data_IF_074567004687
#
_entry.id   IF_074567004687
#
_cell.length_a   1.000
_cell.length_b   1.000
_cell.length_c   1.000
_cell.angle_alpha   90.00
_cell.angle_beta   90.00
_cell.angle_gamma   90.00
#
_symmetry.space_group_name_H-M   'P 1'
#
loop_
_entity.id
_entity.type
_entity.pdbx_description
1 polymer ?
#
# COMPACT_ATOMS: atom_id res chain seq x y z
N UNK A 1 -9.80 58.08 46.27
CA UNK A 1 -10.50 56.32 46.70
C UNK A 1 -9.73 55.41 46.78
N UNK A 2 -8.85 55.00 47.32
CA UNK A 2 -8.46 53.58 46.86
C UNK A 2 -8.87 52.57 47.87
N UNK A 3 -9.10 51.86 46.95
CA UNK A 3 -10.03 50.02 47.30
C UNK A 3 -8.53 49.63 48.02
N UNK A 4 -8.12 49.73 49.32
CA UNK A 4 -7.12 48.24 49.46
C UNK A 4 -7.83 47.21 50.23
N UNK A 5 -7.49 46.13 49.07
CA UNK A 5 -8.06 44.78 49.60
C UNK A 5 -7.44 44.55 51.17
N UNK A 6 -8.43 44.38 51.53
CA UNK A 6 -8.09 43.69 53.62
C UNK A 6 -7.19 42.94 53.60
N UNK A 7 -6.20 42.65 54.46
CA UNK A 7 -4.78 41.91 54.39
C UNK A 7 -5.33 40.26 54.59
N UNK A 8 -6.47 40.23 55.18
CA UNK A 8 -6.97 38.98 55.18
C UNK A 8 -7.13 37.89 54.04
N UNK A 9 -7.89 38.54 53.30
CA UNK A 9 -7.50 38.30 51.77
C UNK A 9 -6.45 38.27 50.82
N UNK A 10 -5.78 39.15 51.29
CA UNK A 10 -4.27 38.45 50.53
C UNK A 10 -3.38 37.51 51.04
N UNK A 11 -3.99 37.43 52.65
CA UNK A 11 -3.27 36.13 53.16
C UNK A 11 -4.05 34.44 52.83
N UNK A 12 -5.39 34.55 52.04
CA UNK A 12 -6.11 32.96 52.09
C UNK A 12 -5.69 33.07 50.49
N UNK A 13 -5.59 34.27 49.55
CA UNK A 13 -4.68 34.54 48.30
C UNK A 13 -3.18 33.55 48.36
N UNK A 14 -2.23 34.13 48.96
CA UNK A 14 -1.13 33.30 49.11
C UNK A 14 -1.15 31.67 49.38
N UNK A 15 -1.99 31.49 50.67
CA UNK A 15 -2.29 30.14 50.81
C UNK A 15 -2.72 29.48 49.54
N UNK A 16 -3.67 29.78 48.55
CA UNK A 16 -4.33 29.22 48.04
C UNK A 16 -3.11 29.10 46.40
N UNK A 17 -2.62 30.15 46.06
CA UNK A 17 -1.32 30.04 44.97
C UNK A 17 -0.36 28.93 45.66
N UNK A 18 0.41 29.01 46.62
CA UNK A 18 1.13 28.18 47.17
C UNK A 18 0.53 26.72 47.43
N UNK A 19 -0.10 26.39 47.32
CA UNK A 19 -0.88 25.22 47.27
C UNK A 19 -1.48 25.03 45.77
N UNK A 20 -1.89 25.35 44.85
CA UNK A 20 -1.56 25.47 42.93
C UNK A 20 -0.34 25.44 42.65
N UNK A 21 0.88 25.81 43.34
CA UNK A 21 2.05 26.08 43.06
C UNK A 21 2.64 24.86 43.52
N UNK A 22 2.02 24.07 44.47
CA UNK A 22 2.87 22.89 45.20
C UNK A 22 2.38 21.82 44.12
N UNK A 23 0.94 21.69 44.32
CA UNK A 23 0.54 20.45 43.02
C UNK A 23 1.48 20.43 41.78
N UNK A 24 1.42 21.65 41.28
CA UNK A 24 2.18 21.93 39.95
C UNK A 24 3.48 21.49 40.16
N UNK A 25 4.45 21.55 40.98
CA UNK A 25 5.61 21.17 41.41
C UNK A 25 5.84 19.57 41.60
N UNK A 26 4.56 18.49 42.12
CA UNK A 26 4.33 17.27 42.66
C UNK A 26 4.19 16.92 40.70
N UNK A 27 3.19 17.70 39.93
CA UNK A 27 3.24 17.02 38.99
C UNK A 27 4.12 16.58 37.80
N UNK A 28 5.03 18.04 38.26
CA UNK A 28 6.24 18.13 37.27
C UNK A 28 7.16 17.25 37.71
N UNK A 29 7.27 16.93 39.23
CA UNK A 29 7.90 16.08 39.76
C UNK A 29 7.70 14.17 39.12
N UNK A 30 6.46 14.09 39.14
CA UNK A 30 5.75 12.50 38.83
C UNK A 30 6.18 12.99 37.27
N UNK A 31 5.92 14.11 36.44
CA UNK A 31 6.23 13.91 34.91
C UNK A 31 7.91 13.66 34.45
N UNK A 32 9.24 14.19 35.64
CA UNK A 32 10.28 14.13 35.56
C UNK A 32 10.44 12.48 35.65
N UNK A 33 10.21 11.82 37.05
CA UNK A 33 10.52 10.60 37.07
C UNK A 33 9.70 9.64 35.97
N UNK A 34 8.28 9.66 35.30
CA UNK A 34 8.21 9.14 34.03
C UNK A 34 8.81 9.26 33.03
N UNK A 35 9.88 10.11 32.83
CA UNK A 35 10.29 10.20 31.88
C UNK A 35 11.75 9.16 32.02
N UNK A 36 12.50 10.14 33.45
CA UNK A 36 13.28 9.17 33.72
C UNK A 36 13.20 7.42 33.55
N UNK A 37 12.17 6.71 33.93
CA UNK A 37 11.90 5.62 33.79
C UNK A 37 11.67 5.06 32.57
N UNK A 38 11.25 6.17 32.03
CA UNK A 38 11.40 5.60 30.19
C UNK A 38 12.38 5.63 29.85
N UNK A 39 13.86 6.28 29.78
CA UNK A 39 14.86 6.07 29.65
C UNK A 39 15.65 4.74 29.70
N UNK A 40 15.64 4.63 31.16
CA UNK A 40 15.95 3.86 31.95
C UNK A 40 15.33 2.57 31.63
N UNK A 41 14.00 2.42 30.78
CA UNK A 41 13.56 1.35 30.03
C UNK A 41 14.25 0.98 28.68
N UNK A 42 14.07 1.94 27.66
CA UNK A 42 15.11 2.81 26.63
C UNK A 42 16.12 1.49 26.74
N UNK A 43 17.43 1.82 27.54
CA UNK A 43 18.51 1.81 27.90
C UNK A 43 18.70 0.01 28.06
N UNK A 44 17.67 -0.25 29.15
CA UNK A 44 17.73 -2.08 29.02
C UNK A 44 17.27 -2.67 28.05
N UNK A 45 16.54 -2.58 27.12
CA UNK A 45 16.08 -2.73 25.64
C UNK A 45 17.09 -2.85 25.22
N UNK A 46 17.89 -1.47 24.44
CA UNK A 46 18.80 -1.56 24.06
C UNK A 46 19.95 -2.60 24.25
N UNK A 47 20.45 -2.70 25.93
CA UNK A 47 21.62 -3.68 25.95
C UNK A 47 20.35 -5.46 25.75
N UNK A 48 19.35 -5.37 25.84
CA UNK A 48 18.61 -6.49 25.66
C UNK A 48 18.88 -7.06 23.94
N UNK A 49 18.37 -6.36 23.25
CA UNK A 49 17.97 -6.12 22.00
C UNK A 49 19.36 -5.48 20.49
N UNK A 50 20.04 -4.91 21.22
CA UNK A 50 20.60 -4.07 20.68
C UNK A 50 20.34 -2.94 19.74
N UNK A 51 18.99 -2.93 19.70
CA UNK A 51 17.97 -1.44 18.56
C UNK A 51 17.77 -0.45 19.90
N UNK A 52 17.97 0.87 19.12
CA UNK A 52 17.64 1.91 19.88
C UNK A 52 15.98 2.12 19.56
N UNK A 53 14.83 2.36 21.04
CA UNK A 53 13.88 2.35 20.71
C UNK A 53 13.69 4.35 20.86
N UNK A 54 13.12 4.74 19.57
CA UNK A 54 12.18 5.95 19.33
C UNK A 54 11.71 6.80 20.26
N UNK A 55 12.05 7.86 20.32
CA UNK A 55 11.19 8.43 21.49
C UNK A 55 9.86 8.58 21.35
N UNK A 56 9.38 8.78 20.37
CA UNK A 56 7.97 8.86 19.51
C UNK A 56 7.51 7.50 20.35
N UNK A 57 8.18 6.71 20.56
CA UNK A 57 7.56 4.94 20.86
C UNK A 57 7.74 5.09 22.51
N UNK A 58 6.77 4.72 23.31
CA UNK A 58 6.44 4.44 24.75
C UNK A 58 6.38 2.84 25.31
N UNK A 59 7.67 3.01 26.11
CA UNK A 59 7.74 1.62 26.62
C UNK A 59 7.20 1.01 27.76
N UNK A 60 6.62 0.19 27.81
CA UNK A 60 5.69 -0.69 29.13
C UNK A 60 6.26 -1.90 29.42
N UNK A 61 6.06 -2.74 30.62
CA UNK A 61 5.75 -4.42 30.55
C UNK A 61 4.94 -4.78 29.97
N UNK A 62 5.12 -6.36 29.01
CA UNK A 62 3.98 -6.65 28.68
C UNK A 62 3.35 -7.62 29.97
N UNK A 63 2.63 -7.95 29.59
CA UNK A 63 1.59 -9.19 30.63
C UNK A 63 2.34 -10.37 31.19
N UNK A 64 2.88 -10.97 30.07
CA UNK A 64 3.46 -11.73 29.69
C UNK A 64 4.47 -12.08 28.51
N UNK A 65 5.43 -13.01 28.67
CA UNK A 65 7.08 -12.51 27.58
C UNK A 65 6.36 -12.93 26.39
N UNK A 66 6.72 -12.62 25.16
CA UNK A 66 6.52 -12.88 23.88
C UNK A 66 7.82 -13.64 23.03
N UNK A 67 7.58 -15.15 23.47
CA UNK A 67 8.69 -15.82 22.71
C UNK A 67 9.11 -15.06 21.34
N UNK A 68 8.39 -15.17 20.63
CA UNK A 68 7.97 -14.14 18.70
C UNK A 68 7.07 -12.98 19.17
N UNK A 69 8.09 -12.16 18.43
CA UNK A 69 7.70 -10.38 19.17
C UNK A 69 6.31 -10.47 17.83
N UNK A 70 5.16 -9.77 18.02
CA UNK A 70 4.09 -9.32 17.42
C UNK A 70 3.84 -7.60 17.51
N UNK A 71 3.18 -7.14 16.13
CA UNK A 71 2.63 -5.85 16.58
C UNK A 71 1.34 -5.79 15.66
N UNK A 72 0.49 -4.24 16.09
CA UNK A 72 -0.75 -3.86 15.58
C UNK A 72 -0.39 -2.46 15.43
N UNK A 73 -1.21 -2.02 13.94
CA UNK A 73 -0.82 -0.65 13.57
C UNK A 73 -1.83 -0.12 14.02
N UNK A 74 -1.90 1.03 14.73
CA UNK A 74 -2.93 2.16 14.73
C UNK A 74 -3.08 3.37 14.03
N UNK A 75 -4.03 3.10 12.84
CA UNK A 75 -4.14 4.71 12.15
C UNK A 75 -5.06 5.23 12.73
N UNK A 76 -4.51 6.70 12.41
CA UNK A 76 -5.90 7.46 12.80
C UNK A 76 -6.92 7.54 12.49
N UNK A 77 -8.14 7.85 13.17
CA UNK A 77 -9.45 8.20 11.91
C UNK A 77 -10.29 9.08 12.73
N UNK A 78 -11.52 9.69 11.85
CA UNK A 78 -12.18 10.65 12.59
C UNK A 78 -13.16 9.75 13.36
N UNK A 79 -13.70 10.76 14.61
CA UNK A 79 -14.33 10.17 15.73
C UNK A 79 -16.11 10.12 14.99
N UNK A 80 -16.06 10.84 14.41
CA UNK A 80 -17.38 10.67 13.32
C UNK A 80 -17.07 10.29 12.37
N UNK A 81 -17.09 9.21 11.55
CA UNK A 81 -17.03 9.09 9.94
C UNK A 81 -18.76 8.89 9.15
N UNK A 82 -19.00 9.28 8.30
CA UNK A 82 -19.95 9.10 7.40
C UNK A 82 -20.16 7.39 7.13
N UNK A 83 -21.38 7.43 6.60
CA UNK A 83 -21.42 5.72 5.88
C UNK A 83 -20.79 5.40 4.93
N UNK A 84 -20.07 6.49 4.25
CA UNK A 84 -19.35 6.34 2.68
C UNK A 84 -17.78 6.06 3.33
N UNK A 85 -17.50 6.69 4.42
CA UNK A 85 -15.99 6.36 5.56
C UNK A 85 -15.23 7.98 4.50
N UNK A 86 -15.91 8.78 4.20
CA UNK A 86 -15.21 10.11 3.86
C UNK A 86 -15.70 11.06 4.42
N UNK A 87 -15.36 12.20 4.35
CA UNK A 87 -15.52 13.39 4.84
C UNK A 87 -16.12 14.54 3.86
N UNK A 88 -16.90 14.34 3.19
CA UNK A 88 -17.58 15.98 2.61
C UNK A 88 -18.93 15.67 3.10
N UNK A 89 -19.53 16.75 4.09
CA UNK A 89 -20.50 17.26 4.19
C UNK A 89 -20.86 17.00 6.18
N UNK A 90 -20.52 18.39 6.89
CA UNK A 90 -19.80 18.28 8.18
C UNK A 90 -21.36 17.19 9.35
N UNK A 91 -20.73 17.08 10.48
CA UNK A 91 -21.21 17.20 11.26
C UNK A 91 -20.43 17.52 12.43
N UNK A 92 -20.83 18.46 13.22
CA UNK A 92 -19.68 19.74 14.06
C UNK A 92 -18.81 18.84 15.09
N UNK A 93 -18.65 17.30 15.30
CA UNK A 93 -17.46 17.22 15.74
C UNK A 93 -16.15 16.32 15.23
N UNK A 94 -14.84 17.67 15.10
CA UNK A 94 -14.21 17.29 14.37
C UNK A 94 -12.74 16.95 15.28
N UNK A 95 -13.16 16.01 15.84
CA UNK A 95 -12.33 15.14 16.64
C UNK A 95 -11.56 14.20 16.13
N UNK A 96 -9.81 13.93 15.85
CA UNK A 96 -9.49 12.59 15.74
C UNK A 96 -8.92 11.76 16.85
N UNK A 97 -9.51 10.42 16.46
CA UNK A 97 -9.08 9.31 17.32
C UNK A 97 -7.83 8.71 16.99
N UNK A 98 -6.63 8.78 17.86
CA UNK A 98 -5.29 8.54 17.94
C UNK A 98 -5.53 7.10 18.23
N UNK A 99 -5.58 5.76 17.42
CA UNK A 99 -5.06 4.66 17.75
C UNK A 99 -3.87 4.70 17.94
N UNK A 100 -3.15 3.99 18.97
CA UNK A 100 -1.67 3.31 19.28
C UNK A 100 -1.44 2.19 18.68
N UNK A 101 -0.28 2.08 17.87
CA UNK A 101 0.28 1.05 17.33
C UNK A 101 0.92 0.47 18.59
N UNK A 102 0.90 -0.94 18.54
CA UNK A 102 1.23 -1.76 19.71
C UNK A 102 2.68 -2.30 19.32
N UNK A 103 3.51 -2.96 19.68
CA UNK A 103 4.68 -3.62 19.56
C UNK A 103 4.86 -3.97 20.57
N UNK A 104 4.88 -5.82 20.88
CA UNK A 104 5.44 -6.87 22.08
C UNK A 104 6.81 -7.26 21.41
N UNK A 105 7.58 -7.41 22.22
CA UNK A 105 9.03 -8.39 21.84
C UNK A 105 9.67 -8.39 23.57
N UNK A 106 9.50 -9.99 23.82
CA UNK A 106 9.65 -10.15 25.03
C UNK A 106 9.04 -10.11 26.00
N UNK A 107 9.63 -8.98 26.70
CA UNK A 107 8.71 -8.80 28.00
C UNK A 107 8.51 -7.35 28.07
N UNK A 108 8.44 -7.16 26.85
CA UNK A 108 8.29 -5.29 26.81
C UNK A 108 6.99 -4.93 25.35
N UNK A 109 6.01 -3.88 25.94
CA UNK A 109 5.21 -3.52 25.48
C UNK A 109 5.19 -2.31 24.88
N UNK A 110 5.44 -1.81 23.53
CA UNK A 110 5.64 -0.38 22.94
C UNK A 110 4.47 -0.15 22.41
N UNK A 111 4.26 1.58 22.49
CA UNK A 111 3.18 2.12 22.18
C UNK A 111 3.38 3.16 21.27
N UNK A 112 3.08 3.60 20.18
CA UNK A 112 3.56 4.21 18.79
C UNK A 112 2.31 4.99 18.75
N UNK A 113 2.20 6.85 18.52
CA UNK A 113 0.90 7.47 17.82
C UNK A 113 0.94 7.19 16.14
N UNK A 114 1.76 7.29 15.59
CA UNK A 114 2.15 7.50 14.29
C UNK A 114 2.39 5.68 14.00
N UNK A 115 1.93 5.09 13.24
CA UNK A 115 1.92 3.76 12.54
C UNK A 115 3.12 4.25 11.43
N UNK A 116 3.93 5.00 11.14
CA UNK A 116 5.01 5.06 9.86
C UNK A 116 6.33 4.80 10.76
N UNK A 117 6.46 5.61 11.99
CA UNK A 117 7.75 5.37 12.82
C UNK A 117 7.79 3.70 13.56
N UNK A 118 6.02 3.31 14.13
CA UNK A 118 5.91 2.24 14.44
C UNK A 118 6.30 1.06 13.37
N UNK A 119 6.15 1.13 12.27
CA UNK A 119 6.50 0.14 11.21
C UNK A 119 7.84 0.44 10.57
N UNK A 120 8.44 1.15 10.73
CA UNK A 120 9.70 1.01 10.67
C UNK A 120 10.68 1.13 11.44
N UNK A 121 10.02 0.99 12.94
CA UNK A 121 10.58 0.96 14.05
C UNK A 121 10.96 -1.23 13.89
N UNK A 122 9.68 -1.71 13.33
CA UNK A 122 9.31 -2.80 13.33
C UNK A 122 10.40 -3.74 12.10
N UNK A 123 10.44 -2.69 11.20
CA UNK A 123 11.70 -3.42 10.38
C UNK A 123 12.89 -3.60 10.67
N UNK A 124 13.39 -2.39 11.54
CA UNK A 124 14.35 -2.48 12.45
C UNK A 124 14.96 -3.59 13.24
N UNK A 125 13.76 -3.87 14.31
CA UNK A 125 13.92 -5.31 14.74
C UNK A 125 14.42 -6.38 13.60
N UNK A 126 13.26 -6.62 12.92
CA UNK A 126 13.67 -7.86 11.77
C UNK A 126 15.20 -7.72 10.92
N UNK A 127 15.33 -6.35 10.80
CA UNK A 127 16.93 -6.12 10.39
C UNK A 127 18.24 -6.90 11.18
N UNK A 128 17.96 -6.61 12.61
CA UNK A 128 18.58 -6.50 13.59
C UNK A 128 18.36 -8.32 14.29
N UNK A 129 17.71 -9.14 13.22
CA UNK A 129 17.57 -10.68 13.71
C UNK A 129 16.63 -11.11 14.74
N UNK A 130 16.20 -10.14 15.07
CA UNK A 130 14.92 -10.12 16.10
C UNK A 130 13.76 -10.61 15.54
N UNK A 131 13.07 -11.46 16.01
CA UNK A 131 11.48 -12.36 15.58
C UNK A 131 10.41 -11.47 15.97
N UNK A 132 9.92 -10.75 14.79
CA UNK A 132 8.68 -10.52 14.97
C UNK A 132 7.48 -10.87 13.61
N UNK A 133 6.68 -11.48 14.21
CA UNK A 133 5.82 -11.78 13.46
C UNK A 133 5.06 -10.94 12.54
N UNK A 134 4.04 -10.64 11.37
CA UNK A 134 3.77 -9.85 10.64
C UNK A 134 2.36 -9.59 11.05
N UNK A 135 1.75 -8.48 11.01
CA UNK A 135 0.82 -7.91 10.89
C UNK A 135 -0.66 -7.80 10.54
N UNK A 136 -1.87 -7.78 10.02
CA UNK A 136 -2.76 -8.19 9.87
C UNK A 136 -2.94 -8.00 8.05
N UNK A 137 -1.85 -6.46 8.19
CA UNK A 137 -1.96 -5.91 6.84
C UNK A 137 -0.77 -6.61 5.90
N UNK A 138 0.03 -7.15 6.74
CA UNK A 138 1.34 -7.73 6.40
C UNK A 138 1.05 -8.70 5.66
N UNK A 139 -0.04 -9.91 6.42
CA UNK A 139 -0.78 -10.71 5.57
C UNK A 139 -1.74 -10.92 5.02
N UNK A 140 -2.06 -9.73 4.55
CA UNK A 140 -3.54 -9.44 3.62
C UNK A 140 -2.81 -9.13 2.27
N UNK A 141 -1.07 -8.44 2.56
CA UNK A 141 -0.46 -8.57 1.21
C UNK A 141 0.39 -9.08 0.77
N UNK A 142 0.84 -10.30 1.50
CA UNK A 142 1.27 -11.62 1.25
C UNK A 142 0.43 -12.61 0.71
N UNK A 143 -0.93 -12.54 1.26
CA UNK A 143 -1.89 -13.44 0.29
C UNK A 143 -2.45 -12.85 -0.69
N UNK A 144 -2.48 -11.62 -1.06
CA UNK A 144 -2.70 -11.02 -2.04
C UNK A 144 -1.72 -11.48 -3.56
N UNK A 145 -0.45 -10.81 -3.28
CA UNK A 145 0.48 -10.93 -3.64
C UNK A 145 1.10 -12.80 -4.39
N UNK A 146 1.24 -13.54 -3.27
CA UNK A 146 0.77 -15.02 -3.78
C UNK A 146 -0.93 -15.67 -4.31
N UNK A 147 -1.47 -14.88 -3.90
CA UNK A 147 -2.89 -15.11 -4.77
C UNK A 147 -2.38 -15.03 -6.28
N UNK A 148 -2.46 -13.57 -6.74
CA UNK A 148 -1.98 -13.14 -7.77
C UNK A 148 -0.92 -14.33 -8.86
N UNK A 149 0.31 -14.96 -7.96
CA UNK A 149 1.24 -15.33 -8.45
C UNK A 149 0.55 -16.70 -8.84
N UNK A 150 -0.27 -17.28 -8.01
CA UNK A 150 -1.30 -18.24 -8.37
C UNK A 150 -2.02 -18.39 -9.21
N UNK A 151 -2.54 -17.10 -9.61
CA UNK A 151 -3.17 -17.03 -10.57
C UNK A 151 -2.83 -17.28 -12.10
N UNK A 152 -1.60 -16.54 -11.70
CA UNK A 152 -0.69 -16.69 -12.67
C UNK A 152 -0.45 -17.68 -12.94
N UNK A 153 0.23 -18.65 -12.65
CA UNK A 153 0.57 -20.21 -12.69
C UNK A 153 -0.42 -20.98 -13.02
N UNK A 154 -1.65 -20.46 -12.70
CA UNK A 154 -3.02 -21.41 -12.92
C UNK A 154 -3.04 -21.01 -14.33
N UNK A 155 -3.18 -19.74 -15.19
CA UNK A 155 -4.13 -19.06 -16.05
C UNK A 155 -3.71 -20.14 -17.59
N UNK A 156 -4.36 -22.01 -16.88
CA UNK A 156 -4.09 -23.05 -18.04
C UNK A 156 -5.30 -22.77 -19.20
N UNK A 157 -6.75 -22.27 -18.91
CA UNK A 157 -7.46 -22.10 -19.72
C UNK A 157 -7.61 -20.27 -20.06
N UNK A 158 -8.49 -19.91 -21.32
CA UNK A 158 -9.03 -18.15 -21.36
C UNK A 158 -10.18 -17.96 -20.15
N UNK A 159 -11.01 -19.14 -20.19
CA UNK A 159 -11.69 -18.75 -19.10
C UNK A 159 -11.81 -18.51 -17.70
N UNK A 160 -10.38 -19.11 -16.91
CA UNK A 160 -9.95 -18.45 -15.93
C UNK A 160 -9.42 -17.10 -16.01
N UNK A 161 -8.48 -16.95 -17.04
CA UNK A 161 -8.61 -15.49 -17.54
C UNK A 161 -9.30 -14.28 -17.05
N UNK A 162 -10.52 -14.82 -18.25
CA UNK A 162 -11.52 -13.43 -18.56
C UNK A 162 -12.38 -13.56 -16.96
N UNK A 163 -12.25 -14.60 -16.17
CA UNK A 163 -13.34 -15.18 -14.63
C UNK A 163 -12.70 -13.94 -13.62
N UNK A 164 -10.80 -13.97 -14.04
CA UNK A 164 -9.84 -13.36 -13.09
C UNK A 164 -10.03 -11.61 -13.36
N UNK A 165 -9.91 -11.16 -14.14
CA UNK A 165 -10.51 -9.93 -14.58
C UNK A 165 -12.18 -9.43 -14.83
N UNK A 166 -13.16 -10.07 -14.31
CA UNK A 166 -14.40 -9.85 -14.62
C UNK A 166 -15.21 -8.94 -13.86
N UNK A 167 -14.41 -8.54 -12.23
CA UNK A 167 -14.87 -7.39 -11.42
C UNK A 167 -13.71 -6.17 -11.77
N UNK A 168 -12.94 -6.52 -12.64
CA UNK A 168 -12.32 -4.90 -12.63
C UNK A 168 -11.27 -5.16 -14.31
N UNK A 169 -11.95 -4.64 -15.11
CA UNK A 169 -11.18 -5.10 -16.66
C UNK A 169 -9.85 -4.07 -17.07
N UNK A 170 -9.72 -3.33 -16.08
CA UNK A 170 -8.51 -2.45 -15.91
C UNK A 170 -7.36 -3.21 -15.45
N UNK A 171 -7.79 -4.08 -14.89
CA UNK A 171 -6.50 -4.39 -14.24
C UNK A 171 -5.80 -5.51 -15.40
N UNK A 172 -6.73 -5.92 -16.84
CA UNK A 172 -5.71 -6.57 -17.85
C UNK A 172 -5.06 -6.18 -18.10
N UNK A 173 -5.24 -4.73 -18.38
CA UNK A 173 -3.64 -4.37 -19.26
C UNK A 173 -2.41 -4.33 -18.25
N UNK A 174 -2.61 -4.14 -17.10
CA UNK A 174 -1.70 -4.78 -15.69
C UNK A 174 -0.95 -6.13 -15.92
N UNK A 175 -1.84 -7.01 -16.10
CA UNK A 175 -1.66 -8.44 -16.12
C UNK A 175 -1.18 -8.51 -17.61
N UNK A 176 -1.25 -8.15 -19.16
CA UNK A 176 -0.77 -8.21 -20.37
C UNK A 176 0.42 -7.60 -20.12
N UNK A 177 1.25 -6.50 -19.83
CA UNK A 177 1.93 -6.16 -19.51
C UNK A 177 3.05 -6.64 -18.50
N UNK A 178 2.64 -7.18 -17.30
CA UNK A 178 3.86 -7.95 -16.83
C UNK A 178 4.03 -9.79 -18.18
N UNK A 179 2.87 -9.98 -18.68
CA UNK A 179 3.46 -11.08 -19.27
C UNK A 179 4.02 -10.57 -20.21
N UNK A 180 4.42 -9.63 -20.85
CA UNK A 180 5.46 -9.15 -22.05
C UNK A 180 6.44 -8.84 -21.12
N UNK A 181 6.74 -8.27 -20.26
CA UNK A 181 8.10 -8.32 -19.89
C UNK A 181 8.59 -9.59 -19.16
N UNK A 182 7.78 -10.72 -18.84
CA UNK A 182 9.01 -11.91 -18.86
C UNK A 182 9.44 -12.65 -20.52
N UNK A 183 8.66 -12.02 -21.12
CA UNK A 183 9.53 -12.14 -22.13
C UNK A 183 10.42 -10.96 -23.33
N UNK A 184 10.97 -9.82 -22.03
CA UNK A 184 11.90 -9.35 -22.09
C UNK A 184 11.92 -7.86 -22.52
N UNK A 185 10.18 -7.51 -22.79
CA UNK A 185 9.56 -6.12 -22.78
C UNK A 185 9.67 -5.32 -22.08
N UNK A 186 10.16 -4.13 -22.09
CA UNK A 186 9.86 -3.02 -20.91
C UNK A 186 8.43 -2.66 -21.34
N UNK A 187 7.11 -2.88 -20.56
CA UNK A 187 5.99 -2.91 -20.78
C UNK A 187 5.82 -1.81 -19.54
N UNK A 188 5.02 -0.31 -20.28
CA UNK A 188 4.12 0.52 -19.08
C UNK A 188 3.02 0.73 -19.32
N UNK A 189 1.90 1.05 -18.74
CA UNK A 189 0.29 0.83 -18.47
C UNK A 189 0.07 2.07 -18.65
N UNK A 190 -0.76 2.89 -19.89
CA UNK A 190 -0.97 4.30 -19.70
C UNK A 190 -2.06 4.19 -18.11
N UNK A 191 -1.87 5.51 -18.15
CA UNK A 191 -3.22 5.78 -16.68
C UNK A 191 -4.72 6.27 -17.71
N UNK A 192 -5.38 5.34 -17.24
CA UNK A 192 -7.51 5.39 -17.60
C UNK A 192 -7.73 7.18 -17.98
N UNK A 193 -7.48 8.02 -17.67
CA UNK A 193 -7.63 9.45 -17.75
C UNK A 193 -7.15 10.19 -18.77
N UNK A 194 -6.35 9.45 -20.11
CA UNK A 194 -6.06 9.85 -20.82
C UNK A 194 -5.40 8.99 -21.80
N UNK A 195 -6.63 8.05 -22.34
CA UNK A 195 -6.81 7.21 -23.60
C UNK A 195 -6.63 8.07 -24.67
N UNK A 196 -5.74 7.74 -25.40
CA UNK A 196 -5.32 8.29 -26.52
C UNK A 196 -5.29 7.00 -27.31
N UNK A 197 -6.18 6.23 -26.88
CA UNK A 197 -6.41 4.77 -27.77
C UNK A 197 -5.49 3.52 -27.93
N UNK A 198 -4.59 3.68 -27.01
CA UNK A 198 -3.82 2.45 -26.17
C UNK A 198 -3.75 2.57 -25.18
N UNK A 199 -3.55 1.31 -24.46
CA UNK A 199 -2.97 0.72 -23.00
C UNK A 199 -1.97 0.86 -22.10
N UNK A 200 -1.19 0.12 -23.56
CA UNK A 200 0.43 0.11 -23.36
C UNK A 200 1.49 0.79 -23.94
N UNK A 201 2.36 1.38 -23.44
CA UNK A 201 3.57 1.72 -24.11
C UNK A 201 4.76 0.85 -23.93
N UNK A 202 5.22 0.35 -25.45
CA UNK A 202 6.47 -0.78 -25.10
C UNK A 202 7.44 -1.12 -25.65
N UNK A 203 8.98 -1.59 -25.37
CA UNK A 203 9.79 -1.16 -26.11
C UNK A 203 10.27 -2.87 -25.93
N UNK A 204 10.61 -3.31 -27.21
CA UNK A 204 11.14 -4.72 -27.25
C UNK A 204 12.89 -4.87 -26.89
N UNK A 205 12.99 -6.43 -26.76
CA UNK A 205 14.18 -6.58 -26.50
C UNK A 205 15.58 -6.14 -27.44
N UNK A 206 15.15 -5.72 -28.67
CA UNK A 206 15.46 -4.80 -29.52
C UNK A 206 15.98 -3.57 -29.74
N UNK A 207 14.81 -2.63 -28.77
CA UNK A 207 14.58 -1.33 -28.81
C UNK A 207 13.78 -0.65 -29.41
N UNK A 208 13.11 -1.80 -30.21
CA UNK A 208 11.82 -0.98 -31.08
C UNK A 208 10.33 -0.89 -30.72
N UNK A 209 9.99 0.53 -30.41
CA UNK A 209 9.06 0.56 -29.65
C UNK A 209 7.44 0.49 -30.57
N UNK A 210 6.86 0.41 -29.75
CA UNK A 210 5.39 -0.07 -29.82
C UNK A 210 4.67 0.26 -28.81
N UNK A 211 3.17 0.51 -29.11
CA UNK A 211 1.90 0.59 -28.48
C UNK A 211 0.66 -0.40 -28.45
N UNK A 212 0.60 -0.69 -27.86
CA UNK A 212 -0.60 -1.91 -27.44
C UNK A 212 -2.06 -1.59 -26.61
N UNK A 213 -3.02 -2.20 -27.68
CA UNK A 213 -4.38 -2.17 -26.75
C UNK A 213 -4.71 -3.80 -26.45
N UNK A 214 -4.93 -3.79 -25.23
CA UNK A 214 -5.66 -4.90 -24.23
C UNK A 214 -7.36 -5.22 -24.51
N UNK A 215 -7.70 -5.97 -24.75
CA UNK A 215 -9.34 -5.89 -24.82
C UNK A 215 -9.90 -7.47 -24.14
N UNK A 216 -9.83 -7.57 -22.53
CA UNK A 216 -10.53 -8.74 -21.64
C UNK A 216 -12.20 -8.42 -22.04
N UNK A 217 -12.62 -9.39 -23.57
CA UNK A 217 -13.77 -9.52 -23.63
C UNK A 217 -14.33 -11.27 -23.54
N UNK A 218 -15.69 -11.67 -23.68
CA UNK A 218 -16.07 -13.08 -23.55
C UNK A 218 -15.72 -13.69 -24.90
N UNK A 219 -15.32 -14.70 -24.82
CA UNK A 219 -15.02 -16.03 -25.90
C UNK A 219 -15.96 -15.33 -27.21
N UNK A 220 -17.45 -15.21 -27.49
CA UNK A 220 -18.33 -14.91 -28.34
C UNK A 220 -18.30 -13.77 -29.02
N UNK A 221 -17.88 -12.57 -27.91
CA UNK A 221 -17.33 -10.88 -28.47
C UNK A 221 -15.92 -10.95 -29.33
N UNK A 222 -16.19 -10.89 -30.41
CA UNK A 222 -14.73 -11.12 -31.64
C UNK A 222 -14.40 -9.73 -31.80
N UNK A 223 -13.31 -9.36 -31.91
CA UNK A 223 -12.41 -7.74 -32.33
C UNK A 223 -12.92 -7.74 -33.73
N UNK A 224 -13.52 -6.40 -34.34
CA UNK A 224 -13.47 -6.28 -35.22
C UNK A 224 -12.40 -4.91 -35.58
N UNK A 225 -12.46 -5.05 -37.10
CA UNK A 225 -11.16 -3.61 -37.70
C UNK A 225 -11.59 -2.81 -36.93
N UNK A 226 -12.82 -1.74 -36.67
CA UNK A 226 -12.86 -0.79 -36.10
C UNK A 226 -12.25 -0.90 -34.81
N UNK A 227 -12.09 -1.42 -34.33
CA UNK A 227 -11.03 -1.80 -32.72
C UNK A 227 -9.67 -1.40 -33.27
N UNK A 228 -9.21 -2.23 -34.33
CA UNK A 228 -7.77 -2.20 -35.01
C UNK A 228 -7.21 -0.59 -35.46
N UNK A 229 -8.54 -0.21 -36.16
CA UNK A 229 -8.35 1.04 -36.77
C UNK A 229 -8.01 2.36 -35.68
N UNK A 230 -8.89 2.07 -34.85
CA UNK A 230 -8.97 3.16 -33.20
C UNK A 230 -7.48 2.99 -33.22
N UNK A 231 -7.02 1.75 -32.55
CA UNK A 231 -5.45 1.61 -32.35
C UNK A 231 -4.02 2.47 -33.56
N UNK A 232 -4.62 2.32 -34.67
CA UNK A 232 -3.51 2.68 -35.65
C UNK A 232 -3.98 4.20 -35.87
N UNK A 233 -5.14 4.94 -35.85
CA UNK A 233 -5.50 6.07 -35.47
C UNK A 233 -4.82 6.56 -34.29
N UNK A 234 -4.56 6.19 -33.15
CA UNK A 234 -3.93 6.60 -31.60
C UNK A 234 -1.80 6.64 -31.99
N UNK A 235 -1.75 5.82 -33.00
CA UNK A 235 -0.20 5.80 -33.53
C UNK A 235 -0.10 7.13 -34.33
N UNK A 236 -0.90 7.85 -34.58
CA UNK A 236 -0.36 9.07 -35.75
C UNK A 236 0.02 9.93 -34.49
N UNK A 237 -0.60 9.69 -33.36
CA UNK A 237 -0.06 11.03 -32.12
C UNK A 237 1.33 10.19 -31.66
N UNK A 238 1.45 8.97 -31.61
CA UNK A 238 2.90 8.30 -30.64
C UNK A 238 3.59 7.84 -31.25
N UNK A 239 3.43 7.39 -32.87
CA UNK A 239 4.77 7.56 -34.07
C UNK A 239 5.46 6.02 -33.52
N UNK A 240 4.77 5.58 -32.47
CA UNK A 240 5.39 3.94 -32.49
C UNK A 240 5.98 2.88 -33.55
N UNK A 241 7.01 2.42 -33.84
CA UNK A 241 7.53 1.46 -35.06
C UNK A 241 6.35 0.45 -35.11
N UNK A 242 5.81 -0.09 -34.19
CA UNK A 242 4.64 -0.85 -34.33
C UNK A 242 3.71 -0.71 -33.44
N UNK A 243 2.71 -1.55 -33.32
CA UNK A 243 1.36 -1.91 -33.41
C UNK A 243 1.44 -3.00 -32.81
N UNK A 244 0.50 -3.99 -31.65
CA UNK A 244 -0.06 -4.61 -31.08
C UNK A 244 -1.15 -4.92 -30.37
N UNK A 245 -1.66 -5.93 -30.49
CA UNK A 245 -3.31 -5.67 -30.32
C UNK A 245 -3.75 -6.93 -29.38
N UNK A 246 -3.77 -7.12 -28.03
CA UNK A 246 -4.14 -8.26 -27.66
C UNK A 246 -5.56 -8.56 -26.81
N UNK A 247 -5.90 -9.65 -26.50
CA UNK A 247 -7.70 -10.01 -26.59
C UNK A 247 -7.70 -11.11 -25.81
N UNK A 248 -8.71 -11.83 -24.99
CA UNK A 248 -9.03 -13.04 -24.73
C UNK A 248 -9.57 -13.82 -25.61
N UNK A 249 -10.38 -12.95 -26.57
CA UNK A 249 -11.15 -13.48 -27.46
C UNK A 249 -10.86 -13.95 -28.71
N UNK A 250 -10.97 -13.50 -29.68
CA UNK A 250 -10.82 -13.97 -31.55
C UNK A 250 -11.72 -12.99 -31.95
N UNK A 251 -10.09 -12.81 -33.23
CA UNK A 251 -10.01 -11.57 -34.38
C UNK A 251 -11.04 -12.27 -35.35
N UNK A 252 -11.88 -11.07 -35.98
CA UNK A 252 -12.74 -11.28 -37.60
C UNK A 252 -11.65 -11.69 -38.57
N UNK A 253 -12.07 -11.97 -39.91
CA UNK A 253 -11.48 -11.92 -40.79
C UNK A 253 -11.30 -10.96 -41.54
N UNK A 254 -12.05 -9.98 -40.97
CA UNK A 254 -11.73 -8.31 -41.73
C UNK A 254 -10.72 -7.65 -40.55
N UNK A 255 -10.76 -8.26 -39.38
CA UNK A 255 -9.68 -7.50 -38.61
C UNK A 255 -8.50 -8.39 -38.99
N UNK A 256 -8.09 -9.41 -39.29
CA UNK A 256 -6.86 -10.35 -39.80
C UNK A 256 -6.36 -9.87 -40.54
N UNK A 257 -7.12 -9.31 -41.78
CA UNK A 257 -6.76 -8.78 -43.20
C UNK A 257 -5.97 -7.33 -42.93
N UNK A 258 -7.25 -7.15 -41.90
CA UNK A 258 -6.73 -5.27 -41.88
C UNK A 258 -5.25 -5.07 -41.27
N UNK A 259 -5.13 -6.10 -40.25
CA UNK A 259 -3.80 -5.90 -39.37
C UNK A 259 -2.63 -6.52 -40.03
N UNK A 260 -2.97 -7.64 -40.94
CA UNK A 260 -1.74 -7.57 -42.13
C UNK A 260 -1.46 -6.90 -42.82
N UNK A 261 -2.50 -5.30 -43.58
CA UNK A 261 -2.45 -4.69 -44.67
C UNK A 261 -1.30 -3.79 -43.85
N UNK A 262 -1.80 -3.47 -42.56
CA UNK A 262 -0.83 -2.11 -41.53
C UNK A 262 0.52 -2.39 -40.75
N UNK A 263 0.39 -4.06 -40.80
CA UNK A 263 1.68 -4.64 -39.82
C UNK A 263 1.49 -4.74 -38.55
N UNK A 264 0.31 -4.72 -38.07
CA UNK A 264 0.03 -5.28 -36.70
C UNK A 264 -0.02 -6.47 -36.41
N UNK A 265 0.54 -6.77 -34.82
CA UNK A 265 0.79 -8.01 -34.57
C UNK A 265 -0.69 -8.33 -33.71
N UNK A 266 -0.90 -9.28 -33.33
CA UNK A 266 -2.16 -9.91 -32.76
C UNK A 266 -2.20 -10.69 -31.80
N UNK A 267 -2.62 -11.11 -30.56
CA UNK A 267 -2.22 -12.02 -29.53
C UNK A 267 -3.91 -12.24 -29.43
N UNK A 268 -4.56 -13.45 -29.73
CA UNK A 268 -5.89 -13.88 -29.61
C UNK A 268 -5.72 -14.54 -28.24
N UNK A 269 -6.85 -15.06 -27.72
CA UNK A 269 -7.23 -15.76 -26.68
C UNK A 269 -6.39 -16.60 -26.25
N UNK A 270 -6.20 -17.90 -27.73
CA UNK A 270 -5.73 -18.81 -27.60
C UNK A 270 -3.92 -18.53 -27.66
N UNK A 271 -3.15 -17.43 -27.97
CA UNK A 271 -2.35 -17.36 -27.98
C UNK A 271 -1.48 -17.09 -27.01
N UNK A 272 -2.58 -16.23 -26.23
CA UNK A 272 -2.31 -15.79 -24.59
C UNK A 272 -2.29 -16.58 -24.06
N UNK A 273 -2.66 -17.76 -23.96
CA UNK A 273 -2.76 -19.18 -22.68
C UNK A 273 -1.73 -19.74 -22.97
N UNK A 274 -1.11 -19.81 -24.49
CA UNK A 274 0.34 -20.24 -24.79
C UNK A 274 1.39 -19.61 -23.91
N UNK A 275 1.27 -18.25 -24.36
CA UNK A 275 2.25 -17.43 -23.62
C UNK A 275 2.24 -17.13 -21.95
N UNK A 276 1.08 -17.42 -21.54
CA UNK A 276 1.08 -17.75 -20.07
C UNK A 276 1.49 -18.97 -19.62
N UNK A 277 1.42 -20.30 -20.34
CA UNK A 277 2.08 -21.43 -20.04
C UNK A 277 3.57 -21.20 -20.55
N UNK A 278 4.22 -20.74 -21.16
CA UNK A 278 5.45 -20.62 -21.57
C UNK A 278 5.92 -20.05 -20.75
N UNK A 279 5.82 -19.26 -20.04
CA UNK A 279 6.14 -18.04 -19.16
C UNK A 279 6.16 -18.94 -17.82
N UNK A 280 4.85 -19.38 -17.21
CA UNK A 280 4.48 -20.13 -16.82
C UNK A 280 5.78 -21.29 -16.08
N UNK A 281 6.15 -22.02 -17.06
CA UNK A 281 7.44 -22.90 -17.27
C UNK A 281 9.06 -22.41 -17.17
N UNK A 282 8.92 -21.09 -17.60
CA UNK A 282 10.16 -20.34 -17.55
C UNK A 282 10.57 -19.95 -15.88
N UNK A 283 9.46 -19.52 -15.01
CA UNK A 283 9.89 -19.05 -14.02
C UNK A 283 9.56 -20.56 -12.39
N UNK A 284 10.41 -21.14 -13.32
CA UNK A 284 10.21 -22.69 -11.84
C UNK A 284 10.82 -21.95 -10.68
N UNK A 285 9.56 -22.30 -9.82
CA UNK A 285 9.23 -21.99 -8.38
C UNK A 285 10.08 -20.83 -7.43
N UNK A 286 10.14 -19.59 -8.09
CA UNK A 286 10.55 -18.84 -7.70
C UNK A 286 10.07 -18.27 -6.79
N UNK A 287 10.17 -18.12 -5.12
CA UNK A 287 9.96 -17.81 -4.21
C UNK A 287 9.70 -16.25 -4.19
N UNK A 288 8.90 -15.01 -4.08
CA UNK A 288 9.09 -13.98 -4.02
C UNK A 288 9.87 -13.66 -2.88
N UNK A 289 10.86 -12.62 -2.55
CA UNK A 289 11.44 -12.45 -1.81
C UNK A 289 10.63 -11.71 -0.55
N UNK A 290 11.39 -11.96 0.56
CA UNK A 290 10.46 -11.13 1.70
C UNK A 290 10.08 -9.94 1.58
N UNK A 291 11.05 -8.80 1.42
CA UNK A 291 10.95 -7.74 0.99
C UNK A 291 9.99 -7.33 0.15
N UNK A 292 9.45 -8.67 -0.92
CA UNK A 292 7.76 -8.35 -1.39
C UNK A 292 6.40 -8.25 -0.29
N UNK A 293 6.84 -8.60 0.70
CA UNK A 293 5.29 -8.74 1.72
C UNK A 293 5.74 -7.30 2.73
N UNK A 294 6.55 -6.46 2.45
CA UNK A 294 7.02 -5.64 3.30
C UNK A 294 6.22 -4.00 3.16
N UNK A 295 5.05 -3.72 4.29
CA UNK A 295 4.18 -2.06 3.73
C UNK A 295 5.26 -1.09 3.30
N UNK A 296 4.98 -0.86 2.17
CA UNK A 296 5.14 0.69 1.34
C UNK A 296 4.64 1.67 2.19
N UNK A 297 5.02 2.90 2.27
CA UNK A 297 4.60 3.70 2.73
C UNK A 297 3.14 4.42 2.28
N UNK A 298 2.80 3.89 0.82
CA UNK A 298 1.31 3.87 0.25
C UNK A 298 0.62 2.72 0.56
N UNK A 299 0.92 1.63 0.65
CA UNK A 299 0.51 0.44 2.02
C UNK A 299 0.07 1.06 2.98
N UNK A 300 0.50 1.51 3.82
CA UNK A 300 0.61 2.15 4.93
C UNK A 300 -0.28 3.40 4.92
N UNK A 301 -0.45 4.32 3.78
CA UNK A 301 -1.52 5.70 3.55
C UNK A 301 -2.73 4.89 3.40
N UNK A 302 -3.24 3.88 2.51
CA UNK A 302 -4.46 3.54 2.35
C UNK A 302 -5.42 3.54 3.32
N UNK A 303 -4.89 3.32 4.50
CA UNK A 303 -5.60 3.02 5.26
C UNK A 303 -5.85 4.31 6.57
N UNK A 304 -5.31 5.02 6.15
CA UNK A 304 -5.22 6.57 6.56
C UNK A 304 -6.39 7.21 5.44
N UNK A 305 -7.87 8.43 6.21
CA UNK A 305 -8.57 8.92 5.57
C UNK A 305 -8.07 9.66 4.15
N UNK A 306 -8.16 9.93 3.15
CA UNK A 306 -7.74 11.08 2.34
C UNK A 306 -7.77 12.10 2.77
N UNK A 307 -8.76 12.85 3.22
CA UNK A 307 -8.78 14.06 3.69
C UNK A 307 -7.59 14.17 4.88
N UNK A 308 -7.15 13.08 5.67
CA UNK A 308 -5.97 13.30 6.75
C UNK A 308 -4.58 13.11 5.81
N UNK A 309 -4.21 12.85 4.74
CA UNK A 309 -3.26 12.30 4.48
C UNK A 309 -2.06 13.37 3.94
N UNK A 310 -3.07 14.55 3.80
CA UNK A 310 -2.01 15.94 3.93
C UNK A 310 -1.61 16.63 5.27
N UNK A 311 -1.71 15.60 6.40
CA UNK A 311 -1.33 16.90 7.51
C UNK A 311 0.09 15.71 7.98
N UNK A 312 1.40 15.99 8.40
CA UNK A 312 2.44 15.69 9.32
C UNK A 312 2.07 14.20 9.97
N UNK A 313 2.43 13.36 10.18
CA UNK A 313 2.75 12.25 10.75
C UNK A 313 4.11 11.83 11.15
#
# INVERSE_FOLDING_TARGET
MTNSIPQQYLHFLYLIIGVIVAAALVALLIKLVQLLVQEVRRDRFFKEYGVAVPKSIRMRKAKHPHATGSFALGYPAWAAAKRDGTRDRRSNNTAVIHRLSVIFVGRWKMLGSDPFAAYAFVQQLRAAGIPVDYCAEERAKRDAVLGQLRARRTATSIDAIIQSFSGNPTDFEGFCADLLRQFGWQAQVTPPSRDGGFDLRLHGPTGTSYIAECKCYSRNHHIGRPMLQKLQGANMTEHAQGLLFITTSRFTSDALEYARQVGMQLIDGAQLVRLCQEAAQSQGDVQPPESAFALTRADLMQHIPADMRGQAW
#
